data_IF_698224435553
#
_entry.id   IF_698224435553
#
_cell.length_a   1.000
_cell.length_b   1.000
_cell.length_c   1.000
_cell.angle_alpha   90.00
_cell.angle_beta   90.00
_cell.angle_gamma   90.00
#
_symmetry.space_group_name_H-M   'P 1'
#
loop_
_entity.id
_entity.type
_entity.pdbx_description
1 polymer ?
#
# COMPACT_ATOMS: atom_id res chain seq x y z
N UNK A 1 -4.07 58.78 18.67
CA UNK A 1 -2.47 58.00 17.80
C UNK A 1 -1.74 57.25 19.45
N UNK A 2 -1.54 56.54 19.27
CA UNK A 2 -1.13 54.87 18.02
C UNK A 2 -0.61 53.14 18.87
N UNK A 3 -1.42 52.46 18.96
CA UNK A 3 -1.05 51.68 17.67
C UNK A 3 -1.53 50.52 18.44
N UNK A 4 -2.77 50.23 18.26
CA UNK A 4 -3.41 48.64 18.88
C UNK A 4 -3.72 48.57 16.87
N UNK A 5 -2.52 47.90 16.15
CA UNK A 5 -2.57 47.74 15.30
C UNK A 5 -1.15 46.79 14.33
N UNK A 6 -0.71 45.93 14.30
CA UNK A 6 -0.67 45.18 13.56
C UNK A 6 -0.48 43.70 13.47
N UNK A 7 -1.33 42.65 14.02
CA UNK A 7 -1.17 41.44 13.76
C UNK A 7 -1.69 41.14 12.47
N UNK A 8 -1.32 41.77 11.66
CA UNK A 8 -1.24 40.87 10.06
C UNK A 8 -0.37 40.91 9.14
N UNK A 9 0.75 39.98 8.88
CA UNK A 9 2.15 40.27 8.36
C UNK A 9 2.45 38.69 8.15
N UNK A 10 2.10 37.91 7.03
CA UNK A 10 2.88 37.45 6.60
C UNK A 10 2.86 35.81 7.18
N UNK A 11 1.78 35.03 6.98
CA UNK A 11 1.56 33.41 6.95
C UNK A 11 1.44 33.17 5.40
N UNK A 12 2.59 33.05 4.58
CA UNK A 12 2.67 32.82 3.40
C UNK A 12 2.62 31.10 3.00
N UNK A 13 1.78 31.06 2.18
CA UNK A 13 0.95 29.92 1.15
C UNK A 13 1.70 28.87 1.81
N UNK A 14 1.41 27.75 1.81
CA UNK A 14 1.60 26.02 1.31
C UNK A 14 0.10 25.15 1.72
N UNK A 15 -0.68 25.41 1.41
CA UNK A 15 -1.80 24.13 1.12
C UNK A 15 -1.81 23.98 -0.35
N UNK A 16 -0.50 23.08 -0.36
CA UNK A 16 -0.28 22.88 -2.12
C UNK A 16 -0.95 21.24 -1.84
N UNK A 17 -1.70 20.93 -2.51
CA UNK A 17 -2.64 19.53 -2.09
C UNK A 17 -1.11 18.39 -1.87
N UNK A 18 -1.07 18.10 -0.92
CA UNK A 18 -0.16 16.93 -0.49
C UNK A 18 -1.09 16.07 -1.70
N UNK A 19 -0.22 15.22 -2.79
CA UNK A 19 -1.25 14.32 -3.85
C UNK A 19 -0.88 13.42 -2.99
N UNK A 20 -2.21 12.52 -1.82
CA UNK A 20 -2.17 11.60 -1.22
C UNK A 20 -1.73 10.67 -2.66
N UNK A 21 -0.57 9.78 -2.84
CA UNK A 21 -0.10 8.82 -3.00
C UNK A 21 -1.08 7.21 -2.25
N UNK A 22 -2.24 6.96 -3.05
CA UNK A 22 -2.70 5.99 -2.31
C UNK A 22 -1.95 4.36 -2.88
N UNK A 23 -1.96 4.08 -2.18
CA UNK A 23 -0.77 2.67 -2.12
C UNK A 23 -1.45 2.15 -3.54
N UNK A 24 -0.79 1.47 -4.55
CA UNK A 24 -1.81 0.66 -5.64
C UNK A 24 -1.01 -0.79 -5.34
N UNK A 25 -1.66 -1.60 -5.31
CA UNK A 25 -1.83 -3.09 -5.51
C UNK A 25 -1.82 -3.67 -6.82
N UNK A 26 -0.66 -4.59 -6.68
CA UNK A 26 -0.72 -5.44 -8.09
C UNK A 26 -0.77 -6.74 -7.95
N UNK A 27 -0.96 -7.83 -8.92
CA UNK A 27 -0.47 -9.42 -8.91
C UNK A 27 0.07 -9.81 -10.21
N UNK A 28 0.93 -11.00 -9.67
CA UNK A 28 1.64 -11.11 -11.47
C UNK A 28 0.81 -12.52 -11.31
N UNK A 29 0.04 -12.75 -12.31
CA UNK A 29 -0.37 -13.52 -13.13
C UNK A 29 0.51 -14.77 -13.56
N UNK A 30 1.43 -15.19 -13.16
CA UNK A 30 2.59 -16.44 -13.53
C UNK A 30 2.11 -17.72 -12.99
N UNK A 31 2.71 -18.33 -13.93
CA UNK A 31 2.52 -20.47 -13.42
C UNK A 31 3.18 -20.78 -11.96
N UNK A 32 2.62 -20.63 -11.06
CA UNK A 32 3.06 -21.38 -9.52
C UNK A 32 2.63 -20.05 -8.51
N UNK A 33 2.16 -18.89 -9.05
CA UNK A 33 1.55 -17.83 -8.46
C UNK A 33 0.60 -18.53 -7.52
N UNK A 34 0.65 -18.10 -6.05
CA UNK A 34 -0.85 -18.19 -5.11
C UNK A 34 -1.42 -17.15 -4.66
N UNK A 35 -0.73 -15.94 -5.05
CA UNK A 35 -1.19 -14.97 -5.12
C UNK A 35 -2.66 -14.25 -6.06
N UNK A 36 -3.23 -13.53 -5.60
CA UNK A 36 -4.26 -12.95 -6.43
C UNK A 36 -4.79 -11.90 -5.75
N UNK A 37 -6.16 -11.02 -6.19
CA UNK A 37 -6.81 -10.34 -5.79
C UNK A 37 -7.48 -10.70 -4.62
N UNK A 38 -8.00 -11.90 -4.46
CA UNK A 38 -8.30 -12.13 -3.12
C UNK A 38 -7.66 -12.68 -1.86
N UNK A 39 -6.24 -12.22 -2.24
CA UNK A 39 -5.33 -12.09 -1.11
C UNK A 39 -5.28 -10.74 -0.12
N UNK A 40 -4.98 -10.98 0.88
CA UNK A 40 -4.55 -10.15 2.00
C UNK A 40 -3.27 -9.57 2.22
N UNK A 41 -2.75 -8.47 2.25
CA UNK A 41 -1.64 -7.94 2.49
C UNK A 41 -2.16 -7.67 4.08
N UNK A 42 -1.00 -8.04 5.01
CA UNK A 42 -1.26 -8.49 6.89
C UNK A 42 -0.09 -7.38 7.23
N UNK A 43 -0.01 -6.62 7.94
CA UNK A 43 0.95 -5.77 8.17
C UNK A 43 1.49 -6.40 9.81
N UNK A 44 2.79 -7.05 9.99
CA UNK A 44 3.66 -7.10 11.04
C UNK A 44 4.44 -6.99 11.54
N UNK A 45 5.20 -6.78 12.68
CA UNK A 45 6.20 -6.71 13.06
C UNK A 45 6.42 -5.07 13.22
N UNK A 46 5.23 -3.98 13.39
CA UNK A 46 5.25 -2.75 13.46
C UNK A 46 5.92 -1.76 14.79
N UNK A 47 6.37 -1.20 14.05
CA UNK A 47 7.52 -0.81 15.06
C UNK A 47 7.42 0.94 14.89
N UNK A 48 6.90 1.98 16.14
CA UNK A 48 7.17 3.06 15.86
C UNK A 48 8.58 3.75 16.60
N UNK A 49 8.74 4.90 15.08
CA UNK A 49 9.93 5.49 15.83
C UNK A 49 9.78 6.78 16.34
N UNK A 50 10.91 7.54 16.78
CA UNK A 50 10.92 8.77 17.52
C UNK A 50 10.18 9.92 17.08
N UNK A 51 9.80 9.87 16.04
CA UNK A 51 9.11 10.78 15.32
C UNK A 51 7.82 10.60 14.94
N UNK A 52 7.42 9.66 15.38
CA UNK A 52 5.55 8.85 15.74
C UNK A 52 5.70 8.49 14.31
N UNK A 53 6.38 8.07 13.45
CA UNK A 53 6.28 7.16 11.78
C UNK A 53 5.78 5.67 12.72
N UNK A 54 5.14 5.14 11.60
CA UNK A 54 5.44 3.33 11.72
C UNK A 54 5.11 2.85 10.59
N UNK A 55 6.56 1.65 10.97
CA UNK A 55 7.32 0.77 9.81
C UNK A 55 6.60 -0.45 10.22
N UNK A 56 5.86 -1.31 9.38
CA UNK A 56 5.56 -2.65 9.16
C UNK A 56 6.08 -3.18 8.45
N UNK A 57 6.47 -4.61 8.89
CA UNK A 57 6.38 -6.02 7.62
C UNK A 57 5.18 -6.17 7.09
N UNK A 58 5.19 -6.77 6.12
CA UNK A 58 4.18 -7.65 5.39
C UNK A 58 3.78 -8.67 4.84
N UNK A 59 3.05 -9.51 5.14
CA UNK A 59 2.92 -10.74 4.42
C UNK A 59 1.77 -10.83 3.72
N UNK A 60 1.74 -11.98 2.73
CA UNK A 60 0.35 -12.07 1.80
C UNK A 60 -0.31 -13.01 2.31
N UNK A 61 -1.52 -12.80 2.73
CA UNK A 61 -1.94 -14.01 3.34
C UNK A 61 -2.97 -14.08 2.19
N UNK A 62 -2.98 -15.53 1.69
CA UNK A 62 -4.00 -16.39 0.64
C UNK A 62 -5.35 -16.61 1.08
N UNK A 63 -6.24 -16.93 0.66
CA UNK A 63 -7.12 -17.23 1.22
C UNK A 63 -7.36 -19.26 1.12
N UNK A 64 -7.97 -19.83 1.51
CA UNK A 64 -7.90 -21.20 1.83
C UNK A 64 -8.25 -21.47 0.48
N UNK A 65 -7.03 -21.84 -0.61
CA UNK A 65 -7.52 -22.30 -1.91
C UNK A 65 -8.11 -24.03 -2.22
N UNK A 66 -9.28 -24.23 -2.35
CA UNK A 66 -9.83 -25.31 -2.68
C UNK A 66 -9.62 -26.11 -3.69
N UNK A 67 -9.25 -25.22 -4.81
CA UNK A 67 -8.95 -24.90 -5.93
C UNK A 67 -7.56 -26.30 -6.16
N UNK A 68 -8.21 -27.47 -6.69
CA UNK A 68 -6.79 -28.01 -7.33
C UNK A 68 -5.98 -27.58 -8.39
N UNK A 69 -4.68 -27.41 -8.40
CA UNK A 69 -3.82 -27.30 -9.56
C UNK A 69 -4.27 -28.42 -10.61
N UNK A 70 -4.41 -27.69 -11.58
CA UNK A 70 -5.07 -28.45 -13.11
C UNK A 70 -4.04 -28.71 -13.29
N UNK A 71 -3.60 -29.91 -13.47
CA UNK A 71 -2.39 -31.00 -14.13
C UNK A 71 -2.28 -30.23 -15.69
N UNK A 72 -1.38 -29.53 -16.34
CA UNK A 72 -1.24 -29.25 -17.84
C UNK A 72 -0.81 -30.32 -18.56
N UNK A 73 -1.16 -30.96 -19.11
CA UNK A 73 -1.00 -32.15 -20.66
C UNK A 73 -0.80 -31.64 -21.33
N UNK A 74 0.15 -31.60 -22.54
CA UNK A 74 -0.15 -30.98 -23.83
C UNK A 74 0.95 -32.37 -24.55
N UNK A 75 0.68 -33.03 -24.91
CA UNK A 75 1.17 -34.57 -25.01
C UNK A 75 1.82 -34.46 -26.77
N UNK A 76 1.03 -33.61 -27.84
CA UNK A 76 1.60 -33.04 -28.91
C UNK A 76 0.75 -31.47 -29.19
N UNK A 77 1.84 -30.97 -29.77
CA UNK A 77 1.56 -29.38 -30.59
C UNK A 77 1.16 -29.82 -31.74
N UNK A 78 0.09 -29.60 -32.25
CA UNK A 78 -0.23 -28.99 -33.67
C UNK A 78 0.37 -27.87 -34.42
#
# INVERSE_FOLDING_TARGET
>A
MTLLKRMAGIGLLLMLPMSAHAQSEGWVLSPGSKAGKQSTVVPKNCVTDPDGSITCDTEIVNPASNTPARPYYTPFND
#
